data_IF_577285966980
#
_entry.id   IF_577285966980
#
_cell.length_a   1.000
_cell.length_b   1.000
_cell.length_c   1.000
_cell.angle_alpha   90.00
_cell.angle_beta   90.00
_cell.angle_gamma   90.00
#
_symmetry.space_group_name_H-M   'P 1'
#
loop_
_entity.id
_entity.type
_entity.pdbx_description
1 polymer ?
#
# COMPACT_ATOMS: atom_id res chain seq x y z
N UNK A 1 107.50 -40.48 30.00
CA UNK A 1 107.61 -42.13 29.37
C UNK A 1 106.74 -43.40 30.24
N UNK A 2 105.44 -44.35 29.23
CA UNK A 2 105.55 -44.03 27.82
C UNK A 2 104.68 -43.30 27.43
N UNK A 3 103.36 -43.77 26.12
CA UNK A 3 103.72 -43.28 25.15
C UNK A 3 102.26 -43.84 24.29
N UNK A 4 102.26 -43.01 23.30
CA UNK A 4 101.32 -43.42 22.22
C UNK A 4 99.94 -44.51 21.74
N UNK A 5 98.86 -43.95 21.30
CA UNK A 5 98.37 -44.34 19.93
C UNK A 5 97.53 -43.20 19.35
N UNK A 6 97.67 -42.59 18.26
CA UNK A 6 96.50 -41.88 17.44
C UNK A 6 95.94 -42.45 16.58
N UNK A 7 94.40 -42.10 16.40
CA UNK A 7 94.00 -42.67 15.18
C UNK A 7 92.89 -41.13 14.66
N UNK A 8 93.12 -40.88 13.53
CA UNK A 8 91.62 -40.08 12.49
C UNK A 8 90.56 -40.44 11.65
N UNK A 9 89.61 -39.74 11.65
CA UNK A 9 88.49 -39.22 10.59
C UNK A 9 87.97 -38.26 11.30
N UNK A 10 87.12 -37.42 10.83
CA UNK A 10 86.54 -36.71 9.65
C UNK A 10 85.97 -37.33 9.28
N UNK A 11 84.48 -36.39 9.40
CA UNK A 11 83.49 -36.60 8.00
C UNK A 11 82.43 -35.64 8.18
N UNK A 12 82.27 -35.00 7.32
CA UNK A 12 81.06 -33.76 6.93
C UNK A 12 80.00 -33.12 7.84
N UNK A 13 79.68 -32.13 7.96
CA UNK A 13 78.60 -31.41 7.99
C UNK A 13 77.12 -32.27 7.34
N UNK A 14 76.25 -32.18 8.35
CA UNK A 14 74.86 -31.67 7.86
C UNK A 14 74.02 -31.18 8.86
N UNK A 15 73.48 -29.71 8.62
CA UNK A 15 72.84 -28.92 9.40
C UNK A 15 71.44 -29.44 8.69
N UNK A 16 70.71 -30.70 9.37
CA UNK A 16 69.35 -30.75 9.09
C UNK A 16 68.14 -29.45 9.59
N UNK A 17 68.00 -28.28 8.13
CA UNK A 17 67.29 -27.76 8.55
C UNK A 17 65.74 -28.37 8.79
N UNK A 18 65.14 -28.37 10.05
CA UNK A 18 64.05 -28.33 10.10
C UNK A 18 63.18 -27.39 9.87
N UNK A 19 62.09 -27.83 8.97
CA UNK A 19 60.63 -26.60 8.48
C UNK A 19 60.05 -26.43 9.56
N UNK A 20 59.69 -25.50 10.50
CA UNK A 20 58.82 -24.87 11.21
C UNK A 20 57.41 -24.87 10.53
N UNK A 21 56.73 -25.96 10.11
CA UNK A 21 55.58 -25.83 9.63
C UNK A 21 54.53 -24.81 10.33
N UNK A 22 54.76 -23.80 10.07
CA UNK A 22 53.90 -22.90 10.74
C UNK A 22 52.20 -23.09 10.57
N UNK A 23 51.34 -23.42 11.20
CA UNK A 23 50.20 -23.86 11.59
C UNK A 23 49.33 -22.40 11.26
N UNK A 24 48.83 -22.46 10.31
CA UNK A 24 48.43 -20.98 9.70
C UNK A 24 46.46 -21.69 10.08
N UNK A 25 45.91 -20.83 11.11
CA UNK A 25 44.44 -21.30 11.74
C UNK A 25 43.92 -21.54 10.45
N UNK A 26 42.94 -22.27 10.47
CA UNK A 26 42.15 -22.86 9.36
C UNK A 26 40.71 -21.72 9.61
N UNK A 27 40.56 -20.83 8.50
CA UNK A 27 39.24 -19.65 8.98
C UNK A 27 38.07 -20.95 8.83
N UNK A 28 37.99 -21.13 10.50
CA UNK A 28 36.41 -21.70 11.01
C UNK A 28 35.58 -20.78 10.14
N UNK A 29 35.10 -21.36 8.71
CA UNK A 29 33.62 -21.11 8.65
C UNK A 29 32.51 -20.52 9.34
N UNK A 30 32.64 -19.64 10.11
CA UNK A 30 31.06 -19.03 10.61
C UNK A 30 29.99 -19.92 9.96
N UNK A 31 28.84 -20.28 10.31
CA UNK A 31 28.06 -20.73 9.73
C UNK A 31 27.06 -19.74 10.14
N UNK A 32 26.79 -18.99 9.24
CA UNK A 32 26.02 -17.78 9.14
C UNK A 32 25.03 -18.11 9.27
N UNK A 33 24.34 -18.71 10.38
CA UNK A 33 22.65 -19.05 10.34
C UNK A 33 22.09 -18.01 9.64
N UNK A 34 21.61 -18.25 8.40
CA UNK A 34 20.66 -17.17 7.77
C UNK A 34 19.43 -16.66 8.53
N UNK A 35 19.51 -15.76 9.71
CA UNK A 35 18.27 -15.27 10.26
C UNK A 35 17.65 -14.54 8.80
N UNK A 36 16.34 -14.96 8.79
CA UNK A 36 15.81 -14.15 7.64
C UNK A 36 15.57 -13.16 8.14
N UNK A 37 15.99 -11.94 6.80
CA UNK A 37 16.09 -10.55 7.29
C UNK A 37 14.43 -10.66 7.67
N UNK A 38 14.64 -9.29 8.93
CA UNK A 38 13.20 -9.16 8.89
C UNK A 38 12.23 -7.72 7.93
N UNK A 39 11.82 -8.28 7.27
CA UNK A 39 10.94 -8.10 6.14
C UNK A 39 10.68 -6.35 6.56
N UNK A 40 11.31 -5.33 6.31
CA UNK A 40 10.84 -4.26 6.23
C UNK A 40 9.32 -4.09 5.57
N UNK A 41 8.06 -3.75 6.59
CA UNK A 41 6.85 -3.92 5.87
C UNK A 41 6.77 -2.37 4.91
N UNK A 42 5.93 -2.55 4.28
CA UNK A 42 5.61 -1.80 3.49
C UNK A 42 4.25 -1.43 3.18
N UNK A 43 3.94 0.15 3.64
CA UNK A 43 2.28 0.77 3.47
C UNK A 43 2.21 1.17 2.38
N UNK A 44 1.56 1.40 1.56
CA UNK A 44 1.06 2.41 0.01
C UNK A 44 -0.52 3.09 0.63
N UNK A 45 -0.07 4.45 0.70
CA UNK A 45 -1.28 4.84 1.04
C UNK A 45 -1.50 5.98 -0.67
N UNK A 46 -2.79 5.68 -1.12
CA UNK A 46 -3.41 6.44 -2.06
C UNK A 46 -4.03 7.52 -1.62
N UNK A 47 -4.25 8.74 -1.62
CA UNK A 47 -5.27 9.95 -1.13
C UNK A 47 -6.04 10.03 -2.90
N UNK A 48 -7.31 9.38 -2.60
CA UNK A 48 -8.05 9.07 -3.60
C UNK A 48 -9.19 10.42 -4.03
N UNK A 49 -9.39 11.37 -4.35
CA UNK A 49 -10.13 12.84 -4.56
C UNK A 49 -11.29 12.83 -5.25
N UNK A 50 -12.45 13.53 -4.58
CA UNK A 50 -13.37 13.55 -5.94
C UNK A 50 -14.58 12.29 -6.10
N UNK A 51 -14.37 11.30 -4.71
CA UNK A 51 -15.07 10.20 -5.00
C UNK A 51 -16.42 10.12 -4.57
N UNK A 52 -17.42 9.52 -5.89
CA UNK A 52 -18.46 10.07 -5.84
C UNK A 52 -19.27 9.20 -4.27
N UNK A 53 -20.06 9.33 -4.06
CA UNK A 53 -21.43 9.01 -2.60
C UNK A 53 -21.65 7.55 -3.33
N UNK A 54 -21.51 6.94 -4.64
CA UNK A 54 -21.69 6.49 -5.35
C UNK A 54 -20.97 5.45 -5.57
N UNK A 55 -19.73 5.31 -5.42
CA UNK A 55 -18.57 4.41 -5.39
C UNK A 55 -18.45 4.50 -3.96
N UNK A 56 -18.19 5.02 -3.19
CA UNK A 56 -18.23 4.71 -1.75
C UNK A 56 -19.05 3.81 -0.93
N UNK A 57 -20.28 3.94 -1.43
CA UNK A 57 -21.54 3.21 -1.46
C UNK A 57 -21.32 1.52 -1.62
N UNK A 58 -20.33 1.27 -2.89
CA UNK A 58 -20.51 0.27 -3.23
C UNK A 58 -21.27 -0.29 -4.66
N UNK A 59 -21.55 0.84 -5.17
CA UNK A 59 -22.86 0.77 -6.19
C UNK A 59 -21.99 1.53 -7.50
N UNK A 60 -20.69 1.06 -8.09
CA UNK A 60 -20.39 1.34 -9.33
C UNK A 60 -20.84 0.14 -10.37
N UNK A 61 -20.24 -0.06 -11.72
CA UNK A 61 -20.74 -0.73 -12.87
C UNK A 61 -19.30 -1.47 -12.93
N UNK A 62 -18.52 -2.83 -12.60
CA UNK A 62 -17.72 -3.23 -12.18
C UNK A 62 -17.14 -3.73 -13.74
N UNK A 63 -18.13 -3.52 -14.49
CA UNK A 63 -17.82 -3.39 -16.96
C UNK A 63 -17.26 -2.25 -17.01
N UNK A 64 -16.91 -0.78 -16.52
CA UNK A 64 -17.14 0.36 -16.60
C UNK A 64 -16.47 1.27 -15.46
N UNK A 65 -15.55 0.95 -15.22
CA UNK A 65 -13.73 1.53 -14.01
C UNK A 65 -13.74 2.60 -14.21
N UNK A 66 -13.64 2.69 -15.55
CA UNK A 66 -13.04 4.61 -16.14
C UNK A 66 -14.56 5.33 -15.06
N UNK A 67 -15.60 5.08 -14.76
CA UNK A 67 -16.80 5.56 -14.52
C UNK A 67 -16.50 5.89 -12.70
N UNK A 68 -16.31 7.05 -12.50
CA UNK A 68 -15.33 7.61 -10.83
C UNK A 68 -14.00 6.76 -10.48
N UNK A 69 -13.47 6.50 -11.63
CA UNK A 69 -11.96 6.15 -11.42
C UNK A 69 -11.35 5.25 -10.58
N UNK A 70 -12.69 3.70 -10.59
CA UNK A 70 -12.31 2.68 -9.95
C UNK A 70 -11.31 1.72 -10.81
N UNK A 71 -10.67 2.34 -12.38
CA UNK A 71 -9.38 2.21 -12.46
C UNK A 71 -8.10 2.22 -11.71
N UNK A 72 -8.36 3.21 -11.43
CA UNK A 72 -7.12 3.72 -10.71
C UNK A 72 -6.98 2.91 -9.46
N UNK A 73 -7.94 3.18 -8.42
CA UNK A 73 -8.06 2.00 -7.32
C UNK A 73 -7.30 0.93 -7.78
N UNK A 74 -7.98 0.16 -8.74
CA UNK A 74 -7.42 -1.17 -8.90
C UNK A 74 -6.34 -1.20 -9.58
N UNK A 75 -5.62 -0.50 -10.08
CA UNK A 75 -4.07 -0.61 -10.66
C UNK A 75 -3.23 -0.21 -9.58
N UNK A 76 -3.55 1.04 -8.43
CA UNK A 76 -3.10 0.85 -7.22
C UNK A 76 -2.61 -0.76 -6.86
N UNK A 77 -3.94 -1.22 -6.53
CA UNK A 77 -3.80 -2.36 -5.64
C UNK A 77 -2.91 -3.72 -6.63
N UNK A 78 -3.24 -3.41 -7.42
CA UNK A 78 -2.26 -4.69 -8.29
C UNK A 78 -0.75 -4.25 -8.66
N UNK A 79 -0.32 -2.88 -8.60
CA UNK A 79 0.91 -2.41 -8.69
C UNK A 79 1.90 -2.89 -6.67
N UNK A 80 0.84 -2.50 -5.87
CA UNK A 80 1.23 -2.57 -4.70
C UNK A 80 1.44 -3.95 -3.85
N UNK A 81 0.58 -5.11 -4.86
CA UNK A 81 0.31 -6.63 -3.83
C UNK A 81 1.03 -7.44 -4.92
N UNK A 82 1.07 -7.16 -6.12
CA UNK A 82 1.50 -8.73 -6.97
C UNK A 82 3.19 -8.48 -7.11
N UNK A 83 3.23 -9.71 -7.64
CA UNK A 83 4.58 -10.02 -8.18
C UNK A 83 4.21 -11.35 -9.07
N UNK A 84 5.02 -11.89 -9.84
CA UNK A 84 4.80 -13.09 -10.88
C UNK A 84 4.01 -14.73 -9.88
N UNK A 85 4.89 -14.68 -8.96
CA UNK A 85 4.62 -15.62 -8.12
C UNK A 85 3.74 -15.99 -6.88
N UNK A 86 2.87 -14.90 -7.23
CA UNK A 86 1.84 -14.19 -6.17
C UNK A 86 1.93 -13.22 -5.79
N UNK A 87 1.85 -12.97 -3.84
CA UNK A 87 1.26 -11.65 -3.07
C UNK A 87 2.46 -11.47 -2.15
N UNK A 88 2.84 -9.73 -2.63
CA UNK A 88 3.73 -9.24 -1.13
C UNK A 88 2.98 -9.60 -0.16
N UNK A 89 3.68 -10.08 0.88
CA UNK A 89 3.02 -10.49 2.43
C UNK A 89 3.79 -9.39 3.21
N UNK A 90 4.71 -8.35 2.77
CA UNK A 90 5.17 -7.82 3.72
C UNK A 90 4.41 -6.18 3.00
N UNK A 91 3.82 -6.13 2.20
CA UNK A 91 2.53 -4.71 1.86
C UNK A 91 1.20 -4.67 2.06
N UNK A 92 0.88 -3.34 2.75
CA UNK A 92 -0.51 -2.96 3.55
C UNK A 92 -0.59 -2.00 2.15
N UNK A 93 -1.89 -1.87 1.55
CA UNK A 93 -2.55 -0.81 0.94
C UNK A 93 -3.51 0.00 1.20
N UNK A 94 -3.60 1.36 1.82
CA UNK A 94 -4.54 2.01 2.11
C UNK A 94 -5.10 2.77 0.84
N UNK A 95 -6.56 2.78 0.49
CA UNK A 95 -6.87 3.26 -0.75
C UNK A 95 -8.02 4.19 0.51
N UNK A 96 -7.38 5.74 0.46
CA UNK A 96 -8.45 6.60 1.23
C UNK A 96 -9.54 7.54 0.55
N UNK A 97 -10.68 7.52 0.28
CA UNK A 97 -11.83 7.87 -0.10
C UNK A 97 -12.50 9.38 0.01
N UNK A 98 -12.05 10.41 -0.58
CA UNK A 98 -12.58 11.67 -0.33
C UNK A 98 -13.56 12.34 -1.41
N UNK A 99 -14.78 12.87 -0.87
CA UNK A 99 -14.44 13.48 0.74
C UNK A 99 -15.25 12.53 1.77
N UNK A 100 -15.29 11.60 1.85
CA UNK A 100 -16.10 10.49 2.38
C UNK A 100 -15.63 9.70 3.63
N UNK A 101 -14.12 9.77 3.79
CA UNK A 101 -13.28 9.75 4.85
C UNK A 101 -13.59 8.22 5.29
N UNK A 102 -13.44 7.41 3.96
CA UNK A 102 -13.51 6.19 4.06
C UNK A 102 -12.11 5.37 4.06
N UNK A 103 -11.82 4.54 4.50
CA UNK A 103 -10.09 3.93 4.03
C UNK A 103 -10.25 2.65 3.68
N UNK A 104 -10.42 2.09 2.27
CA UNK A 104 -10.44 0.34 1.92
C UNK A 104 -8.77 0.06 2.69
N UNK A 105 -8.73 -0.74 3.25
CA UNK A 105 -7.32 -1.16 4.15
C UNK A 105 -7.20 -2.80 3.11
N UNK A 106 -6.21 -3.00 2.32
CA UNK A 106 -5.84 -4.34 2.17
C UNK A 106 -4.12 -4.68 2.31
N UNK A 107 -4.57 -6.01 3.34
CA UNK A 107 -3.53 -6.65 3.59
C UNK A 107 -3.00 -7.59 2.98
N UNK A 108 -1.38 -7.83 2.12
CA UNK A 108 -0.88 -8.58 1.47
C UNK A 108 -0.89 -10.13 2.47
N UNK A 109 -0.58 -10.06 3.20
CA UNK A 109 -0.56 -11.15 4.11
C UNK A 109 -2.11 -11.95 4.42
N UNK A 110 -2.45 -11.72 4.22
CA UNK A 110 -4.14 -11.63 4.38
C UNK A 110 -4.89 -12.46 3.46
N UNK A 111 -4.69 -11.93 2.70
CA UNK A 111 -5.43 -12.20 1.13
C UNK A 111 -5.52 -13.29 -0.03
N UNK A 112 -6.33 -13.94 -0.30
CA UNK A 112 -6.46 -14.87 -0.76
C UNK A 112 -7.49 -15.29 -1.80
N UNK A 113 -7.18 -15.96 -2.59
CA UNK A 113 -8.18 -16.13 -3.96
C UNK A 113 -8.61 -14.56 -5.13
N UNK A 114 -7.70 -13.53 -4.98
CA UNK A 114 -7.86 -12.24 -5.68
C UNK A 114 -6.77 -12.66 -7.00
N UNK A 115 -7.48 -11.87 -8.03
CA UNK A 115 -6.31 -12.07 -9.22
C UNK A 115 -5.95 -10.73 -9.72
N UNK A 116 -4.68 -10.71 -10.57
CA UNK A 116 -4.53 -9.71 -10.57
C UNK A 116 -5.06 -8.88 -12.25
N UNK A 117 -6.39 -8.86 -11.94
CA UNK A 117 -7.43 -7.98 -13.35
C UNK A 117 -8.00 -7.04 -12.48
N UNK A 118 -8.03 -6.23 -13.33
CA UNK A 118 -9.06 -5.10 -12.51
C UNK A 118 -10.76 -5.34 -12.28
N UNK A 119 -10.97 -5.93 -13.00
CA UNK A 119 -12.15 -6.49 -12.73
C UNK A 119 -12.32 -7.27 -12.01
N UNK A 120 -11.85 -8.28 -11.48
CA UNK A 120 -12.13 -8.60 -10.08
C UNK A 120 -11.44 -8.00 -8.70
N UNK A 121 -10.21 -7.25 -8.81
CA UNK A 121 -10.18 -6.62 -7.57
C UNK A 121 -11.63 -5.17 -7.48
N UNK A 122 -11.94 -4.62 -8.95
CA UNK A 122 -13.08 -3.86 -8.81
C UNK A 122 -14.30 -4.47 -7.87
N UNK A 123 -14.73 -6.04 -8.04
CA UNK A 123 -15.45 -6.85 -7.14
C UNK A 123 -15.10 -7.20 -5.51
N UNK A 124 -13.85 -6.74 -5.86
CA UNK A 124 -13.90 -7.02 -4.08
C UNK A 124 -14.00 -5.65 -3.65
N UNK A 125 -13.35 -4.91 -3.94
CA UNK A 125 -13.20 -2.96 -3.53
C UNK A 125 -15.40 -3.22 -3.69
N UNK A 126 -15.82 -3.49 -4.60
CA UNK A 126 -17.16 -3.45 -4.55
C UNK A 126 -18.40 -3.63 -3.27
N UNK A 127 -17.71 -4.89 -2.86
CA UNK A 127 -18.06 -5.88 -1.90
C UNK A 127 -17.64 -5.51 -0.11
N UNK A 128 -16.58 -5.05 -0.31
CA UNK A 128 -15.84 -4.21 1.11
C UNK A 128 -16.90 -2.58 1.11
N UNK A 129 -16.85 -2.25 -0.04
CA UNK A 129 -17.87 -0.99 0.46
C UNK A 129 -19.62 -1.30 0.34
N UNK A 130 -19.94 -2.41 -0.03
CA UNK A 130 -21.44 -2.58 0.15
C UNK A 130 -21.53 -2.86 1.16
N UNK A 131 -20.57 -3.87 2.27
CA UNK A 131 -20.82 -4.48 3.19
C UNK A 131 -20.80 -3.40 4.40
N UNK A 132 -19.39 -2.80 4.29
CA UNK A 132 -19.78 -1.17 5.07
C UNK A 132 -20.30 -0.20 5.42
N UNK A 133 -21.42 -0.18 4.16
CA UNK A 133 -22.17 1.42 3.63
C UNK A 133 -23.83 0.46 4.36
N UNK A 134 -23.86 -0.90 4.42
CA UNK A 134 -24.99 -1.56 4.80
C UNK A 134 -24.78 -2.13 6.31
N UNK A 135 -23.89 -1.92 7.08
CA UNK A 135 -23.63 -1.56 8.35
C UNK A 135 -24.20 -0.97 9.23
N UNK A 136 -23.80 0.45 8.67
CA UNK A 136 -24.01 1.72 8.47
C UNK A 136 -25.41 1.83 8.91
N UNK A 137 -25.72 1.86 7.75
CA UNK A 137 -27.20 1.76 7.93
C UNK A 137 -28.07 1.23 8.88
N UNK A 138 -27.86 -0.16 9.09
CA UNK A 138 -28.12 -0.28 10.23
C UNK A 138 -28.08 0.58 11.86
N UNK A 139 -26.68 0.52 12.16
CA UNK A 139 -26.38 1.61 13.15
C UNK A 139 -27.23 2.98 12.98
N UNK A 140 -27.11 3.56 11.87
CA UNK A 140 -27.80 4.73 12.03
C UNK A 140 -29.49 4.29 12.13
N UNK A 141 -30.11 3.22 11.50
CA UNK A 141 -31.42 2.99 12.08
C UNK A 141 -31.70 2.60 13.66
N UNK A 142 -30.79 2.10 14.21
CA UNK A 142 -30.43 1.76 15.88
C UNK A 142 -30.80 3.33 16.32
N UNK A 143 -29.59 4.04 15.91
CA UNK A 143 -29.69 5.34 16.96
C UNK A 143 -30.86 5.96 16.37
N UNK A 144 -32.40 5.98 15.16
CA UNK A 144 -33.00 6.49 14.91
C UNK A 144 -34.28 6.32 15.70
N UNK A 145 -34.02 5.36 16.38
CA UNK A 145 -35.28 4.48 17.45
C UNK A 145 -35.52 4.98 18.46
N UNK A 146 -34.85 6.03 18.79
CA UNK A 146 -34.97 6.72 20.25
C UNK A 146 -35.09 8.94 19.35
N UNK A 147 -35.85 8.64 18.77
CA UNK A 147 -36.79 9.87 18.90
C UNK A 147 -37.58 10.43 17.22
N UNK A 148 -38.26 9.27 17.19
CA UNK A 148 -39.70 9.30 16.38
C UNK A 148 -40.90 10.42 16.79
N UNK A 149 -40.38 11.75 17.00
CA UNK A 149 -40.89 12.46 17.01
C UNK A 149 -42.02 13.21 15.61
N UNK A 150 -43.27 12.97 15.33
CA UNK A 150 -43.93 12.52 13.86
C UNK A 150 -44.36 14.24 13.76
N UNK A 151 -43.26 14.66 12.83
CA UNK A 151 -43.30 16.10 11.98
C UNK A 151 -44.72 15.92 10.79
N UNK A 152 -45.68 15.85 11.40
CA UNK A 152 -47.21 15.63 10.19
C UNK A 152 -47.53 17.02 9.84
N UNK A 153 -46.83 18.42 9.63
CA UNK A 153 -47.35 19.77 9.27
C UNK A 153 -45.90 20.34 8.68
N UNK A 154 -45.76 19.66 7.60
CA UNK A 154 -45.34 20.34 6.57
C UNK A 154 -45.49 20.84 5.28
N UNK A 155 -46.19 22.22 5.16
CA UNK A 155 -46.50 22.66 4.02
C UNK A 155 -46.30 22.12 2.70
N UNK A 156 -46.87 21.33 1.35
CA UNK A 156 -45.78 20.99 0.66
C UNK A 156 -45.44 22.31 -0.25
N UNK A 157 -44.59 22.93 -0.10
CA UNK A 157 -44.14 23.78 -1.16
C UNK A 157 -44.03 23.16 -2.53
N UNK A 158 -45.27 23.47 -3.22
CA UNK A 158 -45.10 23.16 -4.52
C UNK A 158 -44.25 23.94 -5.55
N UNK A 159 -42.87 23.71 -6.28
CA UNK A 159 -41.96 24.37 -6.22
C UNK A 159 -42.73 25.28 -7.77
N UNK A 160 -43.04 26.47 -7.82
CA UNK A 160 -43.62 27.12 -8.88
C UNK A 160 -42.90 27.01 -10.54
N UNK A 161 -41.60 26.71 -10.40
CA UNK A 161 -41.10 26.79 -11.76
C UNK A 161 -40.33 25.61 -12.17
N UNK A 162 -41.41 24.56 -12.64
CA UNK A 162 -41.19 23.80 -13.40
C UNK A 162 -40.11 23.82 -14.47
N UNK A 163 -38.53 23.10 -14.33
CA UNK A 163 -37.59 23.34 -15.30
C UNK A 163 -37.89 23.10 -16.63
N UNK A 164 -37.27 23.96 -17.29
CA UNK A 164 -37.80 23.57 -18.87
C UNK A 164 -37.89 22.44 -19.50
N UNK A 165 -38.44 22.41 -20.01
CA UNK A 165 -39.46 21.03 -20.52
C UNK A 165 -37.89 20.06 -21.48
N UNK A 166 -36.81 19.60 -20.86
CA UNK A 166 -35.96 18.32 -20.95
C UNK A 166 -36.30 18.06 -22.47
N UNK A 167 -35.55 17.60 -22.87
CA UNK A 167 -36.23 17.40 -24.56
C UNK A 167 -36.23 15.87 -24.64
N UNK A 168 -37.07 15.34 -25.99
CA UNK A 168 -37.30 13.61 -25.95
C UNK A 168 -36.34 12.81 -26.15
N UNK A 169 -35.02 13.47 -26.49
CA UNK A 169 -34.14 12.70 -26.20
C UNK A 169 -33.25 13.01 -25.00
N UNK A 170 -33.31 13.31 -24.39
CA UNK A 170 -32.80 13.71 -22.70
C UNK A 170 -33.35 12.85 -21.90
N UNK A 171 -34.85 13.15 -22.15
CA UNK A 171 -35.52 12.39 -21.16
C UNK A 171 -35.49 10.58 -21.37
N UNK A 172 -35.37 10.34 -23.16
CA UNK A 172 -34.77 9.17 -22.93
C UNK A 172 -33.93 8.48 -22.84
N UNK A 173 -32.30 9.21 -22.96
CA UNK A 173 -31.26 8.91 -22.00
C UNK A 173 -31.29 8.64 -20.50
N UNK A 174 -31.85 9.57 -20.12
CA UNK A 174 -31.98 9.67 -18.19
C UNK A 174 -33.38 8.23 -17.83
N UNK A 175 -34.32 7.80 -18.80
CA UNK A 175 -35.10 6.40 -18.75
C UNK A 175 -33.92 5.59 -19.24
N UNK A 176 -32.78 5.23 -19.68
CA UNK A 176 -32.02 4.04 -20.15
C UNK A 176 -31.01 4.22 -18.99
N UNK A 177 -30.48 5.16 -19.08
CA UNK A 177 -29.80 5.44 -17.42
C UNK A 177 -29.91 4.84 -16.55
N UNK A 178 -31.22 5.54 -15.81
CA UNK A 178 -31.67 5.05 -14.50
C UNK A 178 -32.43 3.60 -14.49
N UNK A 179 -32.88 2.92 -16.09
CA UNK A 179 -32.79 1.00 -16.12
C UNK A 179 -31.46 0.74 -16.02
N UNK A 180 -30.49 1.41 -16.36
CA UNK A 180 -28.91 0.60 -15.93
C UNK A 180 -28.61 0.29 -14.82
N UNK A 181 -28.79 1.56 -13.95
CA UNK A 181 -28.41 1.70 -13.04
C UNK A 181 -29.47 0.65 -12.03
N UNK A 182 -30.84 0.23 -12.31
CA UNK A 182 -31.39 -0.58 -11.46
C UNK A 182 -31.49 -1.23 -11.83
N UNK A 183 -30.90 -2.37 -13.16
CA UNK A 183 -30.45 -3.43 -13.47
C UNK A 183 -29.03 -3.85 -12.67
N UNK A 184 -28.21 -2.90 -12.61
CA UNK A 184 -27.25 -3.25 -12.08
C UNK A 184 -26.93 -3.48 -10.89
N UNK A 185 -27.81 -2.84 -9.95
CA UNK A 185 -27.92 -2.57 -8.57
C UNK A 185 -29.04 -4.15 -8.32
N UNK A 186 -29.71 -4.44 -9.33
CA UNK A 186 -29.96 -6.17 -9.31
C UNK A 186 -29.10 -7.22 -9.27
N UNK A 187 -28.07 -7.00 -10.22
CA UNK A 187 -26.99 -8.10 -10.17
C UNK A 187 -26.11 -8.25 -8.86
N UNK A 188 -25.67 -6.53 -8.23
CA UNK A 188 -24.98 -6.34 -6.79
C UNK A 188 -25.69 -7.36 -5.97
N UNK A 189 -27.24 -6.79 -5.65
CA UNK A 189 -27.83 -7.67 -4.64
C UNK A 189 -28.17 -9.24 -4.87
N UNK A 190 -27.98 -9.71 -6.51
CA UNK A 190 -27.65 -11.04 -6.59
C UNK A 190 -26.27 -11.77 -5.92
N UNK A 191 -25.52 -10.88 -6.49
CA UNK A 191 -24.35 -11.50 -6.22
C UNK A 191 -23.69 -11.39 -4.41
N UNK A 192 -24.28 -10.48 -4.05
CA UNK A 192 -24.22 -10.30 -2.77
C UNK A 192 -24.67 -10.97 -1.69
N UNK A 193 -24.41 -12.04 -1.49
CA UNK A 193 -25.18 -13.21 -0.47
C UNK A 193 -24.41 -12.96 0.76
N UNK A 194 -23.13 -12.42 0.67
CA UNK A 194 -22.07 -12.41 2.21
C UNK A 194 -22.41 -10.93 2.47
N UNK A 195 -22.23 -11.72 3.81
CA UNK A 195 -22.18 -10.17 5.02
C UNK A 195 -21.26 -10.13 5.32
N UNK A 196 -20.04 -10.59 5.00
CA UNK A 196 -18.77 -10.30 5.36
C UNK A 196 -17.66 -9.75 4.49
N UNK A 197 -16.66 -8.59 4.66
CA UNK A 197 -15.67 -8.23 4.22
C UNK A 197 -14.90 -9.69 3.41
N UNK A 198 -14.28 -9.42 1.86
CA UNK A 198 -13.12 -10.61 1.62
C UNK A 198 -12.00 -10.69 2.49
N UNK A 199 -11.30 -11.70 2.26
CA UNK A 199 -10.33 -12.02 3.45
C UNK A 199 -9.08 -11.58 3.17
N UNK A 200 -8.33 -10.57 3.95
CA UNK A 200 -7.40 -9.40 4.19
C UNK A 200 -7.83 -7.74 3.66
N UNK A 201 -9.09 -7.64 3.45
CA UNK A 201 -9.79 -6.35 3.12
C UNK A 201 -10.28 -6.19 4.61
N UNK A 202 -10.39 -4.43 4.91
CA UNK A 202 -10.90 -3.77 6.23
C UNK A 202 -11.31 -2.57 5.36
N UNK A 203 -12.30 -1.82 6.65
CA UNK A 203 -12.93 -0.80 5.76
C UNK A 203 -12.58 -0.01 7.09
N UNK A 204 -12.25 1.06 7.24
CA UNK A 204 -11.87 2.32 7.98
C UNK A 204 -12.81 3.44 8.04
N UNK A 205 -13.74 4.07 8.90
CA UNK A 205 -14.76 5.04 9.01
C UNK A 205 -13.92 6.50 9.97
N UNK A 206 -14.05 7.29 9.25
CA UNK A 206 -13.49 8.97 9.38
C UNK A 206 -12.54 9.20 9.29
N UNK A 207 -12.16 8.25 8.81
CA UNK A 207 -9.93 8.05 8.36
C UNK A 207 -9.51 9.25 8.45
N UNK A 208 -8.95 10.19 8.86
CA UNK A 208 -8.43 11.49 7.71
C UNK A 208 -6.99 10.73 7.62
N UNK A 209 -5.82 11.62 6.85
CA UNK A 209 -4.58 11.46 6.56
C UNK A 209 -4.11 11.71 8.12
N UNK A 210 -4.67 12.37 8.79
CA UNK A 210 -3.87 12.55 10.03
C UNK A 210 -3.79 11.36 11.23
N UNK A 211 -4.63 11.02 10.87
CA UNK A 211 -5.14 9.37 11.76
C UNK A 211 -4.60 8.99 11.65
N UNK A 212 -4.73 8.24 10.25
CA UNK A 212 -4.29 7.48 9.63
C UNK A 212 -2.38 7.20 9.76
N UNK A 213 -1.87 8.43 9.45
CA UNK A 213 -0.13 8.70 9.88
C UNK A 213 0.15 8.33 11.34
N UNK A 214 -0.86 9.04 12.20
CA UNK A 214 -0.23 8.38 13.86
C UNK A 214 -1.11 7.01 13.98
N UNK A 215 -1.72 6.80 13.36
CA UNK A 215 -1.93 5.02 13.54
C UNK A 215 -0.36 4.36 13.37
N UNK A 216 -0.32 4.30 11.82
CA UNK A 216 1.20 3.73 11.37
C UNK A 216 2.26 4.20 12.23
N UNK A 217 2.67 5.48 12.33
CA UNK A 217 3.55 5.74 13.77
C UNK A 217 3.56 5.28 14.83
N UNK A 218 2.31 4.92 15.70
CA UNK A 218 2.07 3.50 16.46
C UNK A 218 2.75 2.51 16.49
N UNK A 219 1.82 1.46 15.38
CA UNK A 219 2.54 0.87 14.52
C UNK A 219 3.86 0.32 14.49
N UNK A 220 5.01 1.01 13.90
CA UNK A 220 6.38 1.22 13.49
C UNK A 220 7.30 1.96 14.23
N UNK A 221 6.97 2.13 15.62
CA UNK A 221 7.66 3.37 16.40
C UNK A 221 8.53 3.73 16.76
N UNK A 222 9.34 3.76 16.30
CA UNK A 222 11.16 3.96 16.45
C UNK A 222 11.52 4.17 14.62
N UNK A 223 10.77 3.71 13.76
CA UNK A 223 12.00 3.50 12.33
C UNK A 223 11.55 3.85 11.09
N UNK A 224 10.28 4.40 11.54
CA UNK A 224 9.35 5.12 9.78
C UNK A 224 9.88 5.93 8.77
N UNK A 225 10.40 5.67 7.96
CA UNK A 225 10.63 6.29 6.51
C UNK A 225 8.94 6.74 5.94
N UNK A 226 8.92 7.46 5.83
CA UNK A 226 7.43 8.22 4.81
C UNK A 226 8.17 9.02 3.82
N UNK A 227 7.43 8.45 2.16
CA UNK A 227 7.93 9.38 1.34
C UNK A 227 6.66 9.64 0.60
N UNK A 228 6.67 10.73 0.50
CA UNK A 228 5.67 11.72 -0.35
C UNK A 228 6.32 11.85 -1.97
N UNK A 229 5.47 11.52 -2.71
CA UNK A 229 5.94 11.62 -4.35
C UNK A 229 5.73 13.13 -5.36
N UNK A 230 6.28 14.00 -5.45
CA UNK A 230 6.36 15.26 -5.93
C UNK A 230 7.52 15.57 -7.28
N UNK A 231 6.71 15.44 -8.59
CA UNK A 231 8.16 16.21 -9.15
C UNK A 231 9.53 16.96 -8.98
N UNK A 232 9.21 17.80 -8.04
CA UNK A 232 10.14 19.08 -7.30
C UNK A 232 10.86 18.24 -6.03
N UNK A 233 10.34 16.97 -5.44
CA UNK A 233 11.61 16.46 -4.73
C UNK A 233 12.82 15.61 -4.77
N UNK A 234 13.92 15.45 -3.52
CA UNK A 234 15.02 14.75 -4.20
C UNK A 234 14.63 13.26 -5.07
N UNK A 235 15.77 12.99 -6.02
CA UNK A 235 15.90 11.71 -6.47
C UNK A 235 15.34 10.73 -5.37
N UNK A 236 14.24 9.46 -5.71
CA UNK A 236 14.00 8.48 -5.33
C UNK A 236 15.19 7.42 -4.52
N UNK A 237 16.24 7.11 -5.89
CA UNK A 237 17.44 6.83 -5.73
C UNK A 237 18.56 6.84 -4.48
N UNK A 238 18.73 8.21 -4.81
CA UNK A 238 19.90 9.20 -4.19
C UNK A 238 18.70 8.86 -2.61
N UNK A 239 17.70 9.56 -2.21
CA UNK A 239 17.01 9.37 -0.59
C UNK A 239 17.04 7.11 -0.24
N UNK A 240 17.38 6.93 -1.66
CA UNK A 240 17.26 4.91 -0.86
C UNK A 240 18.45 4.54 -0.83
N UNK A 241 19.26 5.20 -1.52
CA UNK A 241 21.13 5.23 -1.12
C UNK A 241 21.92 5.41 -0.26
N UNK A 242 21.13 6.43 0.43
CA UNK A 242 21.59 7.64 1.41
C UNK A 242 21.92 6.31 2.84
N UNK A 243 22.48 6.32 3.72
CA UNK A 243 23.09 5.70 5.17
C UNK A 243 21.72 5.99 5.84
N UNK A 244 21.28 7.31 6.32
CA UNK A 244 20.30 7.25 7.14
C UNK A 244 19.01 6.24 6.83
N UNK A 245 18.27 6.01 5.16
CA UNK A 245 17.51 5.48 5.22
C UNK A 245 17.65 3.86 4.78
N UNK A 246 18.92 3.20 4.72
CA UNK A 246 19.40 2.09 4.30
C UNK A 246 19.26 1.28 6.32
N UNK A 247 20.48 2.40 7.15
CA UNK A 247 19.91 1.68 8.61
C UNK A 247 18.62 1.43 9.32
N UNK A 248 17.94 2.42 8.64
CA UNK A 248 16.11 2.22 9.61
C UNK A 248 15.61 0.66 8.70
N UNK A 249 15.99 0.60 7.57
CA UNK A 249 15.50 -0.35 6.49
C UNK A 249 16.13 -1.36 7.48
N UNK A 250 17.34 -1.79 7.37
CA UNK A 250 18.11 -2.80 8.03
C UNK A 250 17.48 -3.20 9.52
N UNK A 251 17.53 -2.56 9.94
CA UNK A 251 16.75 -2.40 11.66
C UNK A 251 15.33 -2.90 11.30
N UNK A 252 15.18 -3.21 10.42
CA UNK A 252 13.39 -3.33 10.08
C UNK A 252 12.36 -2.69 10.44
N UNK A 253 12.51 -1.71 9.97
CA UNK A 253 11.78 -0.45 9.75
C UNK A 253 10.51 0.02 8.94
N UNK A 254 9.72 0.64 8.95
CA UNK A 254 8.81 0.54 7.95
C UNK A 254 8.76 2.05 6.95
N UNK A 255 8.72 1.36 6.11
CA UNK A 255 8.49 2.73 4.75
C UNK A 255 6.98 2.76 4.24
N UNK A 256 6.39 4.08 4.20
CA UNK A 256 5.62 4.51 3.92
C UNK A 256 5.18 5.22 2.91
N UNK A 257 4.62 4.53 1.53
CA UNK A 257 4.48 5.80 0.83
C UNK A 257 2.98 6.34 0.59
N UNK A 258 3.06 7.84 0.42
CA UNK A 258 2.17 8.36 0.11
C UNK A 258 2.16 9.05 -1.52
N UNK A 259 0.77 8.72 -1.82
CA UNK A 259 0.63 9.34 -3.33
C UNK A 259 -1.07 9.66 -3.54
N UNK A 260 -1.04 10.72 -4.22
CA UNK A 260 -1.90 11.03 -4.94
C UNK A 260 -2.69 10.34 -5.74
N UNK A 261 -3.93 10.57 -6.43
CA UNK A 261 -4.70 9.92 -7.09
C UNK A 261 -4.42 10.57 -8.73
N UNK A 262 -5.29 10.29 -10.01
CA UNK A 262 -5.26 11.52 -10.97
C UNK A 262 -5.21 12.40 -10.95
N UNK A 263 -5.60 13.03 -9.71
CA UNK A 263 -5.75 14.71 -9.25
C UNK A 263 -4.63 14.84 -8.82
N UNK A 264 -3.50 14.55 -8.13
CA UNK A 264 -2.64 14.92 -7.31
C UNK A 264 -3.15 14.53 -5.80
N UNK A 265 -2.69 15.41 -5.04
CA UNK A 265 -2.90 16.12 -3.41
C UNK A 265 -3.82 16.99 -3.17
N UNK A 266 -4.49 17.33 -2.06
CA UNK A 266 -5.71 18.49 -2.12
C UNK A 266 -4.14 19.81 -1.28
N UNK A 267 -4.71 20.57 -1.49
CA UNK A 267 -3.83 22.04 -0.89
C UNK A 267 -3.57 21.45 0.78
N UNK A 268 -4.57 21.31 1.47
CA UNK A 268 -4.37 20.79 2.92
C UNK A 268 -3.57 19.74 2.83
N UNK A 269 -3.77 18.54 2.31
CA UNK A 269 -2.74 17.41 2.45
C UNK A 269 -1.51 17.97 2.17
N UNK A 270 -1.15 18.32 0.92
CA UNK A 270 0.15 18.89 1.21
C UNK A 270 0.99 20.13 1.57
N UNK A 271 -0.16 21.06 2.32
CA UNK A 271 0.20 21.77 3.48
C UNK A 271 0.57 20.84 4.79
N UNK A 272 -0.36 19.74 5.22
CA UNK A 272 0.00 19.21 6.46
C UNK A 272 1.16 18.04 5.78
N UNK A 273 1.34 17.49 4.85
CA UNK A 273 2.52 16.60 4.68
C UNK A 273 4.32 17.46 4.11
N UNK A 274 4.33 18.19 4.17
CA UNK A 274 5.26 19.46 3.84
C UNK A 274 5.42 19.81 5.35
N UNK A 275 4.63 19.71 6.42
CA UNK A 275 4.97 20.50 7.93
C UNK A 275 5.59 19.43 8.48
N UNK A 276 5.65 18.41 7.70
CA UNK A 276 6.24 16.61 8.72
C UNK A 276 7.67 16.92 8.47
N UNK A 277 8.45 17.02 9.69
CA UNK A 277 9.55 16.52 9.57
C UNK A 277 10.13 14.92 8.94
N UNK A 278 9.13 14.29 9.66
CA UNK A 278 9.16 12.59 8.49
C UNK A 278 9.28 12.57 8.06
N UNK A 279 8.11 13.30 6.88
CA UNK A 279 8.06 13.06 5.12
C UNK A 279 9.27 13.32 4.50
N UNK A 280 9.80 12.85 3.81
CA UNK A 280 11.05 13.23 2.54
C UNK A 280 10.33 12.88 1.42
N UNK A 281 10.15 14.04 0.95
CA UNK A 281 9.62 14.57 -0.83
C UNK A 281 10.46 13.69 -2.05
N UNK A 282 10.28 13.06 -2.36
CA UNK A 282 10.86 12.10 -3.34
C UNK A 282 9.75 12.35 -5.34
N UNK A 283 10.85 12.53 -5.82
CA UNK A 283 10.68 12.44 -7.52
C UNK A 283 11.58 11.27 -7.87
N UNK A 284 10.57 11.11 -8.68
CA UNK A 284 11.01 9.95 -10.06
C UNK A 284 11.66 9.97 -11.31
N UNK A 285 11.46 11.50 -11.22
CA UNK A 285 11.99 12.33 -12.96
C UNK A 285 10.82 13.05 -12.95
N UNK A 286 11.10 13.91 -14.64
CA UNK A 286 10.64 14.98 -14.54
C UNK A 286 9.15 14.80 -15.19
N UNK A 287 8.43 13.52 -15.20
CA UNK A 287 7.72 12.80 -16.16
C UNK A 287 6.24 12.61 -15.11
N UNK A 288 5.35 13.68 -14.92
CA UNK A 288 4.11 13.00 -14.37
C UNK A 288 4.06 11.29 -14.97
N UNK A 289 3.83 10.62 -13.98
CA UNK A 289 4.10 9.09 -13.93
C UNK A 289 2.37 8.82 -13.25
N UNK A 290 1.77 7.98 -14.04
CA UNK A 290 0.47 7.01 -13.20
C UNK A 290 0.85 6.60 -11.88
N UNK A 291 0.15 6.82 -10.77
CA UNK A 291 0.25 6.02 -9.16
C UNK A 291 0.69 4.92 -9.30
N UNK A 292 0.25 4.10 -10.08
CA UNK A 292 0.58 2.57 -9.76
C UNK A 292 1.66 2.15 -10.37
N UNK A 293 2.41 3.34 -11.78
CA UNK A 293 3.85 3.36 -11.73
C UNK A 293 4.74 3.86 -11.02
N UNK A 294 4.36 4.72 -9.77
CA UNK A 294 5.23 5.16 -9.25
C UNK A 294 5.67 3.74 -7.94
N UNK A 295 4.17 3.14 -7.55
CA UNK A 295 4.57 1.96 -6.42
C UNK A 295 5.48 1.18 -7.27
N UNK A 296 5.25 0.72 -8.46
CA UNK A 296 6.27 -0.27 -9.30
C UNK A 296 7.50 -0.19 -9.08
N UNK A 297 8.08 1.23 -9.50
CA UNK A 297 9.39 1.20 -9.49
C UNK A 297 9.47 1.67 -7.81
N UNK A 298 8.81 2.29 -6.97
CA UNK A 298 9.27 2.12 -5.87
C UNK A 298 9.79 0.67 -5.34
N UNK A 299 8.98 -0.32 -5.48
CA UNK A 299 9.37 -1.80 -5.14
C UNK A 299 9.93 -2.20 -5.80
N UNK A 300 10.15 -1.64 -7.47
CA UNK A 300 11.87 -2.02 -7.64
C UNK A 300 13.06 -2.06 -6.64
N UNK A 301 13.07 -0.26 -6.41
CA UNK A 301 14.38 -0.11 -5.70
C UNK A 301 14.53 -0.54 -4.21
N UNK A 302 13.32 -0.86 -3.31
CA UNK A 302 13.27 -1.63 -2.15
C UNK A 302 13.67 -2.81 -2.41
N UNK A 303 13.49 -3.78 -3.02
CA UNK A 303 13.49 -5.02 -3.72
C UNK A 303 15.24 -5.08 -3.80
N UNK A 304 15.84 -4.46 -4.93
CA UNK A 304 17.40 -4.13 -4.94
C UNK A 304 18.16 -4.76 -3.95
N UNK A 305 17.76 -3.84 -2.66
CA UNK A 305 18.24 -3.91 -1.82
C UNK A 305 17.85 -4.45 -0.39
N UNK A 306 16.97 -5.63 -1.07
CA UNK A 306 16.51 -7.00 -0.37
C UNK A 306 17.89 -8.34 -0.19
N UNK A 307 18.43 -8.36 -1.83
CA UNK A 307 19.12 -9.39 -2.26
C UNK A 307 20.47 -9.58 -1.91
N UNK A 308 21.25 -7.99 -1.05
CA UNK A 308 22.58 -7.88 -0.46
C UNK A 308 22.79 -8.98 0.35
#
# INVERSE_FOLDING_TARGET
MPSITTTTLSFLWFLFLVPTFSFAPTPTRAIVTKTKPLLAHRNVIVLSHNVSETVADGRFDVNTLLTGRVDVLARCVNAALWVSHGIRRDTTIFLMLFPQNLTVEIRGEDVKGLNPDERTMALYLQRTLLVGSSADRKRSHANSTVTEKKDSDRPLIVNPHKPGSRSKSEKKALRTERKAREAMLRRIRKSTNETTFPQGFALHRDDSLIERMASLEKEGALLSSILMFEESGDTLWDVMEGEDFQQRRDEGGTTTLILGDQIGYAPCDNEYLAGQATVTRVSLGPLSLLTSQCIAITHHYLDRQGDR
#
